data_IF_020257915040
#
_entry.id   IF_020257915040
#
_cell.length_a   1.000
_cell.length_b   1.000
_cell.length_c   1.000
_cell.angle_alpha   90.00
_cell.angle_beta   90.00
_cell.angle_gamma   90.00
#
_symmetry.space_group_name_H-M   'P 1'
#
loop_
_entity.id
_entity.type
_entity.pdbx_description
1 polymer ?
#
# COMPACT_ATOMS: atom_id res chain seq x y z
N UNK A 1 -19.32 -34.95 -15.08
CA UNK A 1 -19.37 -34.11 -14.90
C UNK A 1 -19.67 -32.50 -16.36
N UNK A 2 -20.15 -33.22 -17.19
CA UNK A 2 -20.10 -32.83 -18.31
C UNK A 2 -22.00 -32.74 -18.71
N UNK A 3 -22.76 -32.95 -17.69
CA UNK A 3 -24.43 -32.78 -17.69
C UNK A 3 -25.34 -31.36 -17.24
N UNK A 4 -23.77 -31.06 -16.20
CA UNK A 4 -24.37 -29.60 -15.40
C UNK A 4 -24.25 -28.30 -16.72
N UNK A 5 -23.22 -28.13 -17.21
CA UNK A 5 -22.66 -26.61 -18.18
C UNK A 5 -23.53 -27.25 -19.32
N UNK A 6 -23.99 -28.56 -20.18
CA UNK A 6 -25.27 -28.24 -20.98
C UNK A 6 -26.22 -27.54 -20.70
N UNK A 7 -26.74 -28.03 -19.15
CA UNK A 7 -28.28 -27.75 -18.40
C UNK A 7 -27.78 -25.97 -18.16
N UNK A 8 -26.89 -25.40 -18.20
CA UNK A 8 -26.80 -23.99 -18.14
C UNK A 8 -26.71 -22.87 -19.42
N UNK A 9 -26.17 -24.23 -20.36
CA UNK A 9 -26.03 -23.69 -21.73
C UNK A 9 -27.58 -23.62 -22.50
N UNK A 10 -28.24 -24.29 -22.18
CA UNK A 10 -29.85 -24.59 -22.72
C UNK A 10 -30.37 -23.81 -21.77
N UNK A 11 -30.60 -23.02 -20.82
CA UNK A 11 -31.06 -21.96 -19.75
C UNK A 11 -30.62 -20.82 -20.43
N UNK A 12 -29.82 -20.54 -20.73
CA UNK A 12 -29.30 -19.70 -21.12
C UNK A 12 -29.46 -19.13 -23.00
N UNK A 13 -29.45 -20.20 -23.55
CA UNK A 13 -30.28 -20.03 -25.43
C UNK A 13 -31.86 -20.00 -25.06
N UNK A 14 -32.26 -20.41 -23.95
CA UNK A 14 -33.52 -20.26 -23.95
C UNK A 14 -34.18 -18.83 -23.42
N UNK A 15 -33.16 -18.00 -22.29
CA UNK A 15 -33.20 -16.73 -22.29
C UNK A 15 -32.81 -15.86 -23.18
N UNK A 16 -31.88 -16.50 -24.07
CA UNK A 16 -31.76 -15.04 -25.37
C UNK A 16 -32.86 -15.27 -26.20
N UNK A 17 -33.53 -16.14 -26.48
CA UNK A 17 -34.71 -16.48 -27.51
C UNK A 17 -35.98 -15.33 -26.64
N UNK A 18 -35.84 -15.77 -25.58
CA UNK A 18 -36.62 -14.48 -24.50
C UNK A 18 -36.29 -13.27 -24.65
N UNK A 19 -34.95 -12.89 -24.78
CA UNK A 19 -34.59 -11.40 -25.08
C UNK A 19 -34.92 -10.61 -26.64
N UNK A 20 -35.49 -11.81 -27.46
CA UNK A 20 -35.63 -11.45 -28.46
C UNK A 20 -37.14 -11.45 -28.81
N UNK A 21 -37.82 -11.85 -28.03
CA UNK A 21 -39.61 -12.05 -27.67
C UNK A 21 -39.61 -10.71 -26.38
N UNK A 22 -39.22 -10.28 -25.59
CA UNK A 22 -39.60 -9.66 -24.75
C UNK A 22 -39.23 -7.93 -25.36
N UNK A 23 -38.88 -7.93 -26.28
CA UNK A 23 -38.40 -6.78 -27.15
C UNK A 23 -39.53 -6.45 -28.34
N UNK A 24 -40.58 -7.22 -28.26
CA UNK A 24 -41.65 -7.37 -28.67
C UNK A 24 -43.00 -6.54 -27.75
N UNK A 25 -42.82 -7.19 -26.70
CA UNK A 25 -43.90 -6.46 -25.98
C UNK A 25 -43.27 -5.54 -25.13
N UNK A 26 -43.86 -3.88 -25.26
CA UNK A 26 -43.39 -3.36 -24.51
C UNK A 26 -44.39 -3.40 -23.56
N UNK A 27 -43.12 -3.37 -22.14
CA UNK A 27 -43.53 -2.97 -21.09
C UNK A 27 -42.41 -2.77 -20.10
N UNK A 28 -42.69 -1.90 -19.37
CA UNK A 28 -41.48 -0.63 -18.89
C UNK A 28 -40.70 -0.89 -17.50
N UNK A 29 -39.86 -0.15 -17.66
CA UNK A 29 -38.72 -0.37 -16.30
C UNK A 29 -37.05 -1.02 -16.55
N UNK A 30 -36.06 -0.33 -17.13
CA UNK A 30 -35.30 -0.51 -16.79
C UNK A 30 -33.89 0.20 -17.66
N UNK A 31 -33.17 0.99 -17.49
CA UNK A 31 -32.26 1.79 -17.91
C UNK A 31 -31.52 0.90 -18.95
N UNK A 32 -31.01 0.03 -18.70
CA UNK A 32 -30.52 -0.94 -19.57
C UNK A 32 -31.22 -1.31 -21.00
N UNK A 33 -32.92 -1.50 -21.26
CA UNK A 33 -33.40 -2.09 -21.92
C UNK A 33 -33.16 -0.83 -23.13
N UNK A 34 -33.31 0.60 -22.82
CA UNK A 34 -33.02 1.47 -23.75
C UNK A 34 -31.57 1.46 -24.38
N UNK A 35 -30.84 1.33 -23.09
CA UNK A 35 -29.35 1.45 -23.79
C UNK A 35 -28.63 -0.20 -25.17
N UNK A 36 -29.60 -1.16 -24.80
CA UNK A 36 -29.42 -2.15 -25.99
C UNK A 36 -30.49 -1.94 -26.73
N UNK A 37 -31.68 -1.12 -27.08
CA UNK A 37 -31.82 -1.17 -28.20
C UNK A 37 -31.37 0.28 -28.73
N UNK A 38 -30.80 0.91 -28.36
CA UNK A 38 -29.78 2.49 -28.92
C UNK A 38 -28.93 1.47 -29.41
N UNK A 39 -28.02 0.56 -28.98
CA UNK A 39 -26.95 -0.50 -29.66
C UNK A 39 -27.41 -1.21 -31.01
N UNK A 40 -28.37 -1.41 -31.22
CA UNK A 40 -29.11 -2.51 -31.77
C UNK A 40 -29.64 -1.54 -32.63
N UNK A 41 -30.35 -0.23 -33.12
CA UNK A 41 -30.62 0.49 -33.58
C UNK A 41 -29.36 1.11 -34.48
N UNK A 42 -28.17 1.73 -33.60
CA UNK A 42 -27.28 1.85 -34.92
C UNK A 42 -26.31 1.41 -35.53
N UNK A 43 -26.13 0.06 -34.84
CA UNK A 43 -26.16 -1.07 -36.30
C UNK A 43 -26.82 -1.34 -36.93
N UNK A 44 -28.54 -1.46 -36.94
CA UNK A 44 -29.35 -1.42 -38.17
C UNK A 44 -29.20 -0.47 -39.01
N UNK A 45 -29.00 0.54 -38.48
CA UNK A 45 -28.65 2.03 -39.66
C UNK A 45 -27.29 2.26 -39.87
N UNK A 46 -25.86 1.99 -39.27
CA UNK A 46 -24.49 1.61 -39.31
C UNK A 46 -24.18 1.00 -40.46
N UNK A 47 -24.59 -0.63 -39.98
CA UNK A 47 -24.24 -1.73 -40.37
C UNK A 47 -22.70 -2.40 -39.42
N UNK A 48 -22.40 -1.24 -38.36
CA UNK A 48 -21.26 -1.28 -37.45
C UNK A 48 -21.18 -0.24 -36.60
N UNK A 49 -20.86 -0.90 -35.39
CA UNK A 49 -20.96 -0.09 -34.00
C UNK A 49 -19.86 0.63 -34.19
N UNK A 50 -20.07 1.73 -33.70
CA UNK A 50 -19.48 2.92 -33.41
C UNK A 50 -18.93 2.56 -32.02
N UNK A 51 -17.95 3.87 -31.89
CA UNK A 51 -17.03 3.47 -30.14
C UNK A 51 -18.09 3.71 -29.33
N UNK A 52 -19.09 4.35 -29.35
CA UNK A 52 -19.88 5.03 -28.50
C UNK A 52 -20.64 3.67 -28.06
N UNK A 53 -21.44 3.36 -28.95
CA UNK A 53 -22.06 2.24 -28.63
C UNK A 53 -21.56 0.87 -28.63
N UNK A 54 -19.94 0.57 -28.88
CA UNK A 54 -19.41 -0.36 -28.29
C UNK A 54 -18.97 -0.37 -26.91
N UNK A 55 -19.31 0.79 -26.35
CA UNK A 55 -19.03 0.73 -25.16
C UNK A 55 -20.06 0.44 -24.30
N UNK A 56 -21.45 1.12 -24.71
CA UNK A 56 -22.72 0.87 -24.13
C UNK A 56 -22.95 -0.55 -24.20
N UNK A 57 -22.55 -1.17 -25.09
CA UNK A 57 -22.57 -2.74 -24.96
C UNK A 57 -21.88 -3.53 -24.13
N UNK A 58 -20.48 -2.96 -23.88
CA UNK A 58 -19.61 -3.58 -23.03
C UNK A 58 -20.05 -3.20 -21.45
N UNK A 59 -20.67 -2.26 -21.07
CA UNK A 59 -21.17 -1.55 -19.86
C UNK A 59 -22.63 -2.48 -19.13
N UNK A 60 -23.41 -2.99 -20.66
CA UNK A 60 -23.97 -4.07 -20.34
C UNK A 60 -23.76 -5.57 -19.95
N UNK A 61 -23.08 -5.86 -20.73
CA UNK A 61 -22.50 -7.50 -20.26
C UNK A 61 -21.64 -6.82 -18.93
N UNK A 62 -21.13 -6.17 -18.91
CA UNK A 62 -20.05 -6.03 -17.47
C UNK A 62 -21.45 -5.97 -16.45
N UNK A 63 -22.41 -5.65 -16.58
CA UNK A 63 -23.45 -5.31 -15.64
C UNK A 63 -24.25 -7.29 -15.08
N UNK A 64 -24.08 -7.72 -16.82
CA UNK A 64 -24.65 -8.50 -16.54
C UNK A 64 -23.77 -9.99 -15.86
N UNK A 65 -22.60 -9.82 -16.36
CA UNK A 65 -21.61 -10.67 -15.60
C UNK A 65 -21.61 -11.23 -14.17
N UNK A 66 -21.27 -9.66 -13.63
CA UNK A 66 -21.58 -9.37 -12.51
C UNK A 66 -22.45 -9.17 -11.38
N UNK A 67 -23.90 -9.43 -12.14
CA UNK A 67 -25.16 -9.38 -11.62
C UNK A 67 -25.60 -9.75 -10.27
N UNK A 68 -24.82 -10.93 -9.73
CA UNK A 68 -25.05 -12.07 -8.92
C UNK A 68 -23.86 -11.98 -7.90
N UNK A 69 -22.38 -11.55 -8.43
CA UNK A 69 -21.36 -11.36 -7.79
C UNK A 69 -20.15 -10.23 -7.91
N UNK A 70 -20.79 -9.44 -7.40
CA UNK A 70 -19.74 -7.93 -7.90
C UNK A 70 -17.81 -8.04 -7.80
N UNK A 71 -17.77 -9.21 -6.81
CA UNK A 71 -16.28 -9.57 -6.19
C UNK A 71 -16.62 -10.74 -7.86
N UNK A 72 -16.75 -11.65 -8.64
CA UNK A 72 -16.19 -12.48 -9.50
C UNK A 72 -15.60 -11.78 -10.44
N UNK A 73 -14.56 -12.60 -10.72
CA UNK A 73 -13.74 -12.40 -11.97
C UNK A 73 -13.90 -13.22 -13.21
N UNK A 74 -14.10 -12.45 -14.21
CA UNK A 74 -14.43 -12.73 -16.09
C UNK A 74 -13.31 -13.61 -16.05
N UNK A 75 -13.12 -14.93 -16.50
CA UNK A 75 -11.91 -15.67 -16.93
C UNK A 75 -11.82 -15.19 -18.27
N UNK A 76 -10.31 -15.55 -18.52
CA UNK A 76 -10.08 -15.27 -20.27
C UNK A 76 -10.62 -16.13 -21.09
N UNK A 77 -11.66 -17.39 -21.01
CA UNK A 77 -11.90 -18.28 -21.25
C UNK A 77 -13.31 -17.75 -21.72
N UNK A 78 -13.80 -16.66 -19.90
CA UNK A 78 -15.32 -16.36 -20.40
C UNK A 78 -15.25 -15.10 -21.38
N UNK A 79 -14.64 -14.48 -20.99
CA UNK A 79 -13.80 -13.68 -22.33
C UNK A 79 -14.05 -13.68 -24.01
N UNK A 80 -13.24 -14.61 -23.99
CA UNK A 80 -13.29 -14.90 -25.79
C UNK A 80 -14.43 -15.61 -25.75
N UNK A 81 -15.31 -15.99 -24.79
CA UNK A 81 -17.11 -17.07 -25.20
C UNK A 81 -17.78 -16.13 -25.63
N UNK A 82 -17.45 -14.86 -24.37
CA UNK A 82 -18.24 -13.47 -24.65
C UNK A 82 -17.90 -12.81 -26.01
N UNK A 83 -16.63 -12.59 -26.61
CA UNK A 83 -16.07 -12.05 -27.41
C UNK A 83 -16.73 -12.61 -28.86
N UNK A 84 -16.92 -14.28 -28.96
CA UNK A 84 -17.53 -14.86 -29.85
C UNK A 84 -18.92 -14.69 -30.12
N UNK A 85 -20.08 -14.62 -28.72
CA UNK A 85 -21.08 -13.99 -28.99
C UNK A 85 -21.48 -12.60 -29.87
N UNK A 86 -20.33 -11.82 -29.00
CA UNK A 86 -20.85 -10.95 -29.93
C UNK A 86 -20.51 -10.79 -31.22
N UNK A 87 -19.64 -11.55 -31.75
CA UNK A 87 -19.12 -11.64 -33.40
C UNK A 87 -20.33 -11.93 -34.35
N UNK A 88 -20.86 -13.13 -33.66
CA UNK A 88 -22.23 -14.21 -34.04
C UNK A 88 -22.84 -12.89 -34.04
N UNK A 89 -23.42 -11.65 -33.22
CA UNK A 89 -24.80 -10.98 -33.14
C UNK A 89 -23.97 -9.61 -33.84
N UNK A 90 -23.01 -9.40 -33.97
CA UNK A 90 -22.66 -8.45 -35.09
C UNK A 90 -21.65 -8.74 -36.08
N UNK A 91 -21.97 -9.31 -36.83
CA UNK A 91 -20.75 -10.17 -37.96
C UNK A 91 -19.91 -9.43 -38.78
N UNK A 92 -19.91 -8.04 -39.07
CA UNK A 92 -19.25 -6.89 -39.09
C UNK A 92 -18.14 -6.68 -38.62
N UNK A 93 -17.81 -7.04 -36.82
CA UNK A 93 -17.07 -6.89 -35.96
C UNK A 93 -16.14 -7.86 -35.98
N UNK A 94 -14.79 -7.55 -36.93
CA UNK A 94 -13.80 -7.99 -37.32
C UNK A 94 -12.73 -8.45 -36.46
N UNK A 95 -12.50 -8.38 -34.92
CA UNK A 95 -11.79 -9.11 -34.09
C UNK A 95 -12.36 -9.72 -33.07
N UNK A 96 -12.05 -11.03 -32.37
CA UNK A 96 -12.33 -11.28 -31.14
C UNK A 96 -11.14 -10.53 -29.76
N UNK A 97 -10.27 -9.98 -30.76
CA UNK A 97 -9.31 -8.85 -29.99
C UNK A 97 -9.70 -7.62 -29.83
N UNK A 98 -10.51 -6.88 -30.60
CA UNK A 98 -11.69 -5.62 -30.22
C UNK A 98 -12.26 -5.71 -28.99
N UNK A 99 -13.03 -6.89 -28.73
CA UNK A 99 -13.70 -7.24 -27.51
C UNK A 99 -13.28 -7.76 -26.36
N UNK A 100 -12.33 -8.50 -26.67
CA UNK A 100 -11.25 -8.38 -25.42
C UNK A 100 -10.31 -7.13 -25.01
N UNK A 101 -11.02 -6.25 -24.08
CA UNK A 101 -10.65 -5.20 -23.22
C UNK A 101 -9.45 -4.68 -23.94
N UNK A 102 -10.38 -3.95 -25.01
CA UNK A 102 -9.43 -2.72 -26.30
C UNK A 102 -8.32 -1.98 -25.10
N UNK A 103 -6.97 -2.48 -25.35
CA UNK A 103 -5.81 -1.92 -24.89
C UNK A 103 -5.96 -0.09 -25.77
N UNK A 104 -6.36 0.30 -24.48
CA UNK A 104 -6.74 1.96 -24.85
C UNK A 104 -5.41 2.53 -25.10
N UNK A 105 -4.90 2.76 -26.25
CA UNK A 105 -3.92 3.19 -26.71
C UNK A 105 -4.31 5.07 -26.13
N UNK A 106 -4.51 5.53 -25.27
CA UNK A 106 -4.09 6.83 -24.78
C UNK A 106 -2.44 6.64 -24.79
N UNK A 107 -1.51 7.19 -25.12
CA UNK A 107 -0.38 7.63 -24.58
C UNK A 107 -0.35 8.84 -24.08
N UNK A 108 -0.67 8.84 -22.66
CA UNK A 108 0.16 8.81 -21.56
C UNK A 108 -0.15 8.30 -20.31
N UNK A 109 -1.47 8.13 -20.21
CA UNK A 109 -1.97 7.49 -19.07
C UNK A 109 -2.12 6.01 -18.65
N UNK A 110 -2.35 5.07 -20.11
CA UNK A 110 -3.05 4.00 -19.88
C UNK A 110 -1.65 3.12 -19.11
N UNK A 111 -0.60 3.21 -19.31
CA UNK A 111 0.73 2.47 -18.30
C UNK A 111 0.44 2.43 -17.01
N UNK A 112 0.64 3.57 -16.73
CA UNK A 112 0.34 3.74 -14.92
C UNK A 112 -0.68 3.20 -14.31
N UNK A 113 -1.53 3.01 -14.58
CA UNK A 113 -2.71 2.04 -14.28
C UNK A 113 -2.12 0.64 -13.87
N UNK A 114 -1.72 -0.39 -15.46
CA UNK A 114 -0.97 -1.24 -15.79
C UNK A 114 -0.34 -1.94 -14.66
N UNK A 115 0.55 -0.50 -14.37
CA UNK A 115 1.59 -1.08 -13.35
C UNK A 115 1.47 -1.02 -12.16
N UNK A 116 0.75 0.00 -11.54
CA UNK A 116 0.10 -0.23 -10.27
C UNK A 116 -0.88 -1.49 -10.26
N UNK A 117 -1.38 -1.53 -11.04
CA UNK A 117 -2.10 -3.13 -10.87
C UNK A 117 -1.59 -4.32 -10.67
N UNK A 118 -0.21 -4.37 -11.30
CA UNK A 118 0.46 -5.09 -11.57
C UNK A 118 1.50 -4.80 -9.99
N UNK A 119 1.79 -3.68 -9.64
CA UNK A 119 2.14 -3.83 -8.00
C UNK A 119 1.52 -4.25 -7.21
N UNK A 120 0.33 -3.92 -7.00
CA UNK A 120 -0.78 -4.56 -6.55
C UNK A 120 -0.79 -6.48 -5.87
N UNK A 121 -0.87 -6.88 -7.84
CA UNK A 121 -0.94 -7.87 -7.73
C UNK A 121 0.48 -9.17 -7.80
N UNK A 122 1.88 -8.42 -7.66
CA UNK A 122 2.73 -9.07 -7.93
C UNK A 122 4.11 -8.65 -6.74
N UNK A 123 4.64 -9.37 -6.47
CA UNK A 123 5.66 -9.06 -5.61
C UNK A 123 7.28 -9.76 -6.56
N UNK A 124 6.85 -10.21 -6.93
CA UNK A 124 8.29 -11.13 -7.43
C UNK A 124 8.33 -10.62 -9.32
N UNK A 125 9.35 -11.21 -10.12
CA UNK A 125 10.90 -10.60 -9.63
C UNK A 125 10.93 -9.49 -9.10
N UNK A 126 12.11 -8.78 -8.33
CA UNK A 126 12.01 -7.85 -7.28
C UNK A 126 12.53 -6.83 -8.54
N UNK A 127 13.61 -7.28 -9.62
CA UNK A 127 13.92 -6.12 -10.49
C UNK A 127 13.13 -4.78 -11.17
N UNK A 128 11.74 -5.90 -11.41
CA UNK A 128 10.46 -5.65 -12.23
C UNK A 128 9.75 -4.59 -11.20
N UNK A 129 10.04 -5.35 -9.73
CA UNK A 129 8.80 -4.31 -8.79
C UNK A 129 9.53 -2.80 -8.97
N UNK A 130 11.13 -3.17 -8.31
CA UNK A 130 11.72 -1.89 -8.77
C UNK A 130 11.52 -0.77 -9.60
N UNK A 131 11.55 -1.43 -10.54
CA UNK A 131 11.38 -0.50 -11.88
C UNK A 131 10.01 0.12 -11.69
N UNK A 132 9.04 -0.69 -11.66
CA UNK A 132 7.66 0.06 -11.43
C UNK A 132 7.23 0.73 -10.43
N UNK A 133 8.14 0.30 -9.38
CA UNK A 133 7.97 1.03 -8.25
C UNK A 133 8.24 2.83 -8.94
N UNK A 134 9.26 2.95 -9.34
CA UNK A 134 10.00 4.33 -9.68
C UNK A 134 8.89 4.52 -10.49
N UNK A 135 9.03 4.29 -11.87
CA UNK A 135 8.02 4.76 -12.65
C UNK A 135 6.48 5.14 -12.29
N UNK A 136 5.81 4.77 -11.21
CA UNK A 136 4.62 4.78 -10.51
C UNK A 136 4.73 5.60 -9.14
N UNK A 137 6.07 6.43 -8.70
CA UNK A 137 6.07 6.95 -7.52
C UNK A 137 5.64 7.83 -7.34
N UNK A 138 5.09 9.10 -8.68
CA UNK A 138 4.27 10.47 -8.31
C UNK A 138 2.94 10.00 -8.04
N UNK A 139 2.33 9.49 -8.76
CA UNK A 139 0.95 8.66 -8.95
C UNK A 139 0.57 8.14 -7.59
N UNK A 140 1.45 7.11 -6.89
CA UNK A 140 1.55 6.27 -5.82
C UNK A 140 1.75 7.36 -4.37
N UNK A 141 2.84 8.35 -4.29
CA UNK A 141 2.83 9.54 -3.59
C UNK A 141 1.38 10.72 -3.34
N UNK A 142 1.08 11.01 -4.99
CA UNK A 142 -0.42 11.55 -4.74
C UNK A 142 -1.11 10.96 -4.18
N UNK A 143 -1.82 9.75 -4.50
CA UNK A 143 -2.59 9.09 -3.87
C UNK A 143 -2.48 8.56 -2.76
N UNK A 144 -1.33 8.58 -1.97
CA UNK A 144 -1.22 8.44 -0.97
C UNK A 144 -1.71 9.94 0.21
N UNK A 145 -1.20 11.03 -0.30
CA UNK A 145 -1.73 12.25 0.12
C UNK A 145 -3.01 12.70 0.13
N UNK A 146 -3.64 11.89 -0.77
CA UNK A 146 -5.52 12.07 -0.99
C UNK A 146 -6.23 11.22 -0.58
N UNK A 147 -5.75 10.32 -0.03
CA UNK A 147 -6.45 9.05 0.67
C UNK A 147 -6.04 9.09 2.23
N UNK A 148 -7.23 8.68 2.87
CA UNK A 148 -6.85 8.76 4.15
C UNK A 148 -7.14 7.63 4.70
N UNK A 149 -6.02 6.74 3.86
CA UNK A 149 -5.94 5.01 3.84
C UNK A 149 -5.25 5.41 5.44
N UNK A 150 -5.01 3.85 6.17
CA UNK A 150 -3.84 3.40 7.05
C UNK A 150 -2.69 3.40 6.57
N UNK A 151 -1.67 3.20 7.41
CA UNK A 151 -0.34 2.55 6.76
C UNK A 151 -0.44 0.89 6.58
N UNK A 152 -1.03 -0.23 7.46
CA UNK A 152 -1.54 -0.87 7.09
C UNK A 152 -2.05 -1.16 5.75
N UNK A 153 -3.23 -0.74 5.26
CA UNK A 153 -4.15 -0.57 4.20
C UNK A 153 -2.86 -0.34 2.82
N UNK A 154 -2.30 0.70 2.62
CA UNK A 154 -1.24 0.85 1.72
C UNK A 154 -0.38 -0.09 2.09
N UNK A 155 0.41 -1.06 2.63
CA UNK A 155 1.01 -1.94 2.96
C UNK A 155 0.92 -3.10 2.10
N UNK A 156 -0.66 -3.86 3.07
CA UNK A 156 -1.45 -4.43 2.12
C UNK A 156 -1.33 -4.57 0.59
N UNK A 157 -1.67 -3.44 0.34
CA UNK A 157 -2.29 -2.56 -1.22
C UNK A 157 -1.25 -3.19 -1.95
N UNK A 158 0.14 -3.13 -1.70
CA UNK A 158 1.83 -3.62 -2.15
C UNK A 158 2.36 -4.60 -1.19
N UNK A 159 2.42 -5.67 -1.68
CA UNK A 159 2.68 -7.02 -0.83
C UNK A 159 4.32 -7.10 -1.15
N UNK A 160 5.03 -5.99 -2.10
CA UNK A 160 6.34 -6.00 -1.87
C UNK A 160 7.41 -5.23 -1.10
N UNK A 161 5.94 -4.43 -0.46
CA UNK A 161 6.25 -3.77 0.78
C UNK A 161 6.58 -4.96 1.96
N UNK A 162 5.82 -5.81 2.13
CA UNK A 162 6.05 -7.19 3.55
C UNK A 162 7.15 -7.57 2.95
N UNK A 163 8.22 -7.36 2.40
CA UNK A 163 9.55 -8.13 1.85
C UNK A 163 10.63 -7.54 2.93
N UNK A 164 11.23 -8.40 2.97
CA UNK A 164 12.18 -8.19 3.72
C UNK A 164 12.99 -7.28 3.06
N UNK A 165 12.98 -6.79 2.02
CA UNK A 165 13.58 -5.45 1.33
C UNK A 165 13.31 -4.87 1.09
N UNK A 166 11.55 -4.86 1.55
CA UNK A 166 10.28 -3.61 1.25
C UNK A 166 10.56 -2.12 1.99
N UNK A 167 11.24 -1.83 2.39
CA UNK A 167 11.81 -0.65 2.87
C UNK A 167 12.83 0.04 2.17
N UNK A 168 13.12 -0.82 1.28
CA UNK A 168 13.87 -0.06 0.16
C UNK A 168 13.08 0.58 -0.97
N UNK A 169 11.64 0.16 -1.13
CA UNK A 169 10.87 1.00 -1.85
C UNK A 169 10.29 1.98 -1.10
N UNK A 170 10.45 2.24 -0.04
CA UNK A 170 10.17 3.20 1.07
C UNK A 170 11.54 4.38 1.11
N UNK A 171 12.53 4.09 1.03
CA UNK A 171 13.45 4.56 0.53
C UNK A 171 13.53 5.35 -0.78
N UNK A 172 13.56 4.55 -1.85
CA UNK A 172 13.31 5.66 -3.27
C UNK A 172 12.52 6.25 -2.97
N UNK A 173 11.39 5.92 -2.17
CA UNK A 173 9.97 7.40 -2.50
C UNK A 173 10.30 8.19 -2.00
N UNK A 174 11.31 8.26 -0.28
CA UNK A 174 11.83 9.36 0.26
C UNK A 174 12.75 10.41 -0.74
N UNK A 175 13.70 9.46 -1.33
CA UNK A 175 14.67 10.25 -2.29
C UNK A 175 13.96 11.15 -3.55
N UNK A 176 12.57 10.53 -3.98
CA UNK A 176 12.01 11.43 -4.86
C UNK A 176 11.23 12.47 -4.39
N UNK A 177 10.64 12.57 -3.26
CA UNK A 177 10.38 13.46 -2.29
C UNK A 177 11.45 14.80 -1.89
N UNK A 178 12.17 14.12 -1.36
CA UNK A 178 13.75 14.90 -0.80
C UNK A 178 14.96 14.49 -1.19
N UNK A 179 15.44 14.97 -2.46
CA UNK A 179 16.68 14.83 -3.53
C UNK A 179 17.98 14.92 -2.62
N UNK A 180 17.88 16.06 -1.81
CA UNK A 180 18.99 16.55 -0.84
C UNK A 180 18.88 16.22 0.50
N UNK A 181 18.15 15.42 0.93
CA UNK A 181 17.63 14.73 2.16
C UNK A 181 18.33 13.36 2.68
N UNK A 182 18.33 12.71 1.79
CA UNK A 182 19.00 11.22 1.66
C UNK A 182 20.72 10.94 2.14
N UNK A 183 20.43 10.52 3.31
CA UNK A 183 21.98 10.37 4.39
C UNK A 183 22.47 11.95 5.22
N UNK A 184 21.63 12.36 4.92
CA UNK A 184 22.14 13.77 5.58
C UNK A 184 22.26 13.99 7.16
N UNK A 185 20.95 13.20 7.77
CA UNK A 185 21.83 12.50 9.03
C UNK A 185 23.55 12.50 9.26
N UNK A 186 23.03 11.35 8.67
CA UNK A 186 24.96 10.79 8.72
C UNK A 186 25.76 11.52 8.49
N UNK A 187 25.90 11.84 7.36
CA UNK A 187 26.94 13.20 6.91
C UNK A 187 26.67 14.11 7.97
N UNK A 188 25.76 14.42 8.09
CA UNK A 188 26.05 16.11 9.16
C UNK A 188 26.46 15.27 10.90
N UNK A 189 25.93 14.14 11.01
CA UNK A 189 26.00 14.02 12.55
C UNK A 189 26.59 14.42 13.43
N UNK A 190 28.00 14.39 12.57
CA UNK A 190 29.16 15.17 13.42
C UNK A 190 28.54 16.61 14.46
N UNK A 191 28.22 17.77 13.43
CA UNK A 191 27.79 19.12 13.61
C UNK A 191 26.88 18.45 14.55
N UNK A 192 25.61 17.50 14.42
CA UNK A 192 24.44 17.51 14.77
C UNK A 192 24.21 17.10 16.52
N UNK A 193 25.52 15.82 16.53
CA UNK A 193 25.61 15.45 17.74
C UNK A 193 26.42 16.69 19.13
N UNK A 194 27.06 17.20 18.48
CA UNK A 194 27.69 18.47 18.61
C UNK A 194 26.41 19.52 19.15
N UNK A 195 25.67 19.34 18.68
CA UNK A 195 24.33 20.42 18.94
C UNK A 195 23.72 20.22 19.87
N UNK A 196 23.05 18.58 19.79
CA UNK A 196 22.35 17.67 20.91
C UNK A 196 23.05 17.79 22.00
N UNK A 197 24.27 17.17 22.19
CA UNK A 197 25.17 17.18 23.43
C UNK A 197 25.38 19.21 24.18
N UNK A 198 25.54 20.22 23.28
CA UNK A 198 25.22 21.50 24.07
C UNK A 198 24.03 21.48 24.44
N UNK A 199 23.13 20.99 23.90
CA UNK A 199 21.42 21.28 24.72
C UNK A 199 20.95 20.59 25.82
N UNK A 200 21.79 19.64 25.57
CA UNK A 200 21.44 18.11 26.58
C UNK A 200 22.16 18.96 28.70
N UNK A 201 23.41 19.36 28.06
CA UNK A 201 24.10 20.28 29.44
C UNK A 201 23.44 21.26 29.92
N UNK A 202 21.81 21.87 29.24
CA UNK A 202 21.09 22.81 29.39
C UNK A 202 19.80 22.07 30.40
N UNK A 203 19.59 20.58 29.80
CA UNK A 203 18.41 20.67 30.19
C UNK A 203 18.54 18.92 31.42
N UNK A 204 19.43 18.21 31.20
CA UNK A 204 20.03 17.53 32.21
C UNK A 204 21.29 17.34 32.29
N UNK A 205 21.97 18.82 32.96
CA UNK A 205 23.50 18.46 33.71
C UNK A 205 23.84 17.74 34.32
N UNK A 206 23.44 16.50 34.86
CA UNK A 206 23.47 15.53 35.21
C UNK A 206 23.83 14.48 33.83
N UNK A 207 23.60 15.01 32.64
CA UNK A 207 24.05 13.89 31.66
C UNK A 207 25.13 14.03 31.02
N UNK A 208 25.94 12.65 31.35
CA UNK A 208 27.20 12.56 31.23
C UNK A 208 27.80 11.45 30.00
N UNK A 209 27.92 11.49 28.58
CA UNK A 209 27.71 10.69 27.65
C UNK A 209 29.16 9.40 28.43
N UNK A 210 28.12 8.42 27.83
CA UNK A 210 29.10 7.08 28.24
C UNK A 210 30.87 7.33 28.35
N UNK A 211 31.53 7.79 29.12
CA UNK A 211 32.70 7.81 29.48
C UNK A 211 33.57 6.79 30.06
N UNK A 212 33.43 5.44 30.08
CA UNK A 212 33.67 4.36 30.39
C UNK A 212 35.32 3.54 30.34
N UNK A 213 36.20 3.95 31.25
CA UNK A 213 37.96 3.92 31.17
C UNK A 213 38.17 1.98 30.76
N UNK A 214 37.25 1.71 31.44
CA UNK A 214 37.23 0.00 30.88
C UNK A 214 37.24 -0.49 29.58
N UNK A 215 36.78 0.35 28.69
CA UNK A 215 36.21 0.03 27.12
C UNK A 215 37.56 -0.03 26.36
N UNK A 216 38.02 -0.84 25.91
CA UNK A 216 39.33 -0.85 25.21
C UNK A 216 38.89 -0.66 23.50
N UNK A 217 38.09 -0.92 22.87
CA UNK A 217 37.34 -0.93 21.65
C UNK A 217 37.02 0.49 21.71
N UNK A 218 37.75 1.65 21.03
CA UNK A 218 37.13 2.90 20.31
C UNK A 218 36.13 2.63 19.66
N UNK A 219 35.67 2.11 18.94
CA UNK A 219 34.61 1.83 17.76
C UNK A 219 33.14 1.58 18.64
N UNK A 220 33.12 0.53 19.11
CA UNK A 220 32.14 0.22 20.35
C UNK A 220 32.11 1.45 21.16
N UNK A 221 32.76 2.17 21.63
CA UNK A 221 32.31 3.33 22.51
C UNK A 221 32.04 4.72 21.87
N UNK A 222 32.30 4.71 20.67
CA UNK A 222 31.69 5.51 19.37
C UNK A 222 30.47 5.52 19.30
N UNK A 223 29.81 4.29 19.30
CA UNK A 223 28.93 3.47 18.58
C UNK A 223 27.84 3.59 20.04
N UNK A 224 27.96 3.28 20.92
CA UNK A 224 27.43 3.47 22.82
C UNK A 224 27.21 5.24 22.75
N UNK A 225 28.44 5.96 22.28
CA UNK A 225 28.22 7.18 22.37
C UNK A 225 26.77 7.83 21.72
N UNK A 226 26.65 7.72 20.54
CA UNK A 226 25.42 7.67 19.02
C UNK A 226 24.41 7.12 19.55
N UNK A 227 24.51 5.73 20.11
CA UNK A 227 23.03 5.08 21.14
C UNK A 227 22.60 6.11 22.01
N UNK A 228 22.78 6.33 22.89
CA UNK A 228 22.84 7.45 23.73
C UNK A 228 22.46 8.85 23.55
N UNK A 229 22.99 9.45 22.30
CA UNK A 229 22.55 10.52 22.23
C UNK A 229 21.48 10.28 21.45
N UNK A 230 20.84 9.73 20.52
CA UNK A 230 19.88 9.28 20.20
C UNK A 230 18.66 9.26 20.94
N UNK A 231 18.38 8.13 21.87
CA UNK A 231 17.86 8.10 22.65
C UNK A 231 17.32 8.99 23.78
N UNK A 232 18.35 10.22 23.42
CA UNK A 232 18.24 11.60 24.75
C UNK A 232 17.52 12.83 23.38
N UNK A 233 17.69 12.65 22.06
CA UNK A 233 17.05 13.18 20.95
C UNK A 233 16.21 14.02 21.31
N UNK A 234 14.61 13.11 21.65
CA UNK A 234 13.52 13.24 22.18
C UNK A 234 13.17 14.83 23.20
N UNK A 235 14.37 14.30 24.00
CA UNK A 235 14.58 15.38 25.30
C UNK A 235 14.10 16.86 24.67
N UNK A 236 14.42 16.84 23.42
CA UNK A 236 15.41 18.33 23.03
C UNK A 236 13.74 19.09 22.47
N UNK A 237 12.71 18.24 22.16
CA UNK A 237 11.38 18.69 21.98
C UNK A 237 10.38 19.23 22.99
N UNK A 238 9.37 20.01 22.83
CA UNK A 238 8.57 20.54 23.69
C UNK A 238 7.45 19.14 24.24
N UNK A 239 7.40 19.09 25.29
CA UNK A 239 6.05 18.34 25.55
C UNK A 239 4.79 19.16 25.27
N UNK A 240 3.99 17.97 23.81
CA UNK A 240 2.47 18.00 23.71
C UNK A 240 1.64 17.38 24.67
N UNK A 241 0.36 18.02 25.20
CA UNK A 241 -0.51 17.35 25.52
C UNK A 241 -1.50 16.93 24.77
N UNK A 242 -1.90 15.71 24.43
CA UNK A 242 -2.58 15.40 23.30
C UNK A 242 -4.25 14.85 23.84
N UNK A 243 -4.62 15.91 23.36
CA UNK A 243 -6.54 15.00 23.96
C UNK A 243 -6.90 14.41 23.40
N UNK A 244 -7.16 13.03 24.36
CA UNK A 244 -7.74 11.86 24.04
C UNK A 244 -9.29 11.48 24.17
N UNK A 245 -9.75 12.11 23.14
CA UNK A 245 -11.10 12.25 22.55
C UNK A 245 -11.92 13.25 23.20
N UNK A 246 -13.39 13.11 22.94
CA UNK A 246 -14.60 14.14 23.43
C UNK A 246 -14.98 14.27 24.82
N UNK A 247 -14.36 13.11 25.80
CA UNK A 247 -15.08 13.81 27.19
C UNK A 247 -13.76 14.15 27.97
N UNK A 248 -14.10 15.00 28.81
CA UNK A 248 -13.84 15.83 30.10
C UNK A 248 -12.79 14.76 30.97
N UNK A 249 -11.50 14.88 30.45
CA UNK A 249 -10.90 14.45 31.60
C UNK A 249 -9.49 13.31 30.72
N UNK A 250 -9.64 13.10 29.96
CA UNK A 250 -8.63 12.44 29.01
C UNK A 250 -7.58 13.10 28.01
N UNK A 251 -6.87 14.28 29.22
CA UNK A 251 -5.85 14.84 28.63
C UNK A 251 -4.45 14.20 28.90
N UNK A 252 -3.75 13.45 27.90
CA UNK A 252 -2.27 12.50 28.32
C UNK A 252 -1.28 13.53 28.03
N UNK A 253 -0.53 13.84 29.13
CA UNK A 253 0.55 14.33 28.51
C UNK A 253 1.70 13.35 28.42
N UNK A 254 2.34 13.03 27.40
CA UNK A 254 3.53 11.90 28.02
C UNK A 254 4.54 12.67 28.41
N UNK A 255 4.83 11.25 29.51
CA UNK A 255 6.27 11.31 30.48
C UNK A 255 7.73 11.45 29.44
N UNK A 256 8.58 11.74 29.96
CA UNK A 256 10.22 11.84 29.43
C UNK A 256 10.46 10.55 28.76
N UNK A 257 10.09 9.72 29.74
CA UNK A 257 10.34 8.62 29.12
C UNK A 257 9.96 8.17 28.41
N UNK A 258 8.61 7.73 28.58
CA UNK A 258 7.64 7.30 27.03
C UNK A 258 8.01 8.35 25.72
N UNK A 259 8.38 9.41 25.56
CA UNK A 259 8.74 10.14 24.58
C UNK A 259 9.55 9.26 23.75
N UNK A 260 10.86 9.20 24.82
CA UNK A 260 12.31 8.25 24.71
C UNK A 260 12.00 6.94 23.95
N UNK A 261 11.08 6.55 24.72
CA UNK A 261 10.98 5.07 24.52
C UNK A 261 9.82 5.20 22.97
N UNK A 262 9.38 6.15 22.44
CA UNK A 262 8.71 6.07 21.51
C UNK A 262 9.20 6.75 20.18
N UNK A 263 10.47 6.62 20.57
CA UNK A 263 12.00 7.51 19.71
C UNK A 263 12.53 6.01 19.18
N UNK A 264 13.07 5.44 20.38
CA UNK A 264 14.26 3.96 19.78
C UNK A 264 14.01 3.67 21.00
N UNK A 265 14.13 2.06 20.53
CA UNK A 265 14.31 1.13 21.53
C UNK A 265 15.65 1.06 21.65
N UNK A 266 16.43 0.66 22.75
CA UNK A 266 17.70 -0.10 23.41
C UNK A 266 17.47 -1.35 23.82
N UNK A 267 17.60 -2.91 23.48
CA UNK A 267 16.95 -3.94 23.86
C UNK A 267 18.37 -4.81 23.89
N UNK A 268 18.50 -5.53 25.25
CA UNK A 268 19.75 -6.05 25.73
C UNK A 268 20.00 -7.66 24.68
N UNK A 269 18.70 -8.17 24.56
CA UNK A 269 18.82 -9.53 24.23
C UNK A 269 17.17 -9.86 23.57
N UNK A 270 17.39 -10.51 22.53
CA UNK A 270 17.00 -10.47 21.41
C UNK A 270 15.43 -11.36 21.93
N UNK A 271 15.45 -11.99 23.35
CA UNK A 271 13.96 -12.59 23.93
C UNK A 271 12.87 -12.00 24.37
N UNK A 272 13.19 -10.65 24.97
CA UNK A 272 12.69 -9.49 25.35
C UNK A 272 12.00 -8.44 24.20
N UNK A 273 12.33 -8.62 22.84
CA UNK A 273 11.48 -7.75 21.72
C UNK A 273 10.23 -8.48 22.06
N UNK A 274 9.44 -9.47 21.98
CA UNK A 274 8.27 -10.11 21.66
C UNK A 274 7.32 -9.51 22.89
N UNK A 275 7.97 -9.42 24.17
CA UNK A 275 7.37 -8.64 25.79
C UNK A 275 6.99 -7.17 25.48
N UNK A 276 7.91 -6.38 24.68
CA UNK A 276 8.14 -5.00 24.76
C UNK A 276 7.82 -4.57 23.58
N UNK A 277 7.16 -5.66 22.43
CA UNK A 277 6.19 -4.68 21.20
C UNK A 277 4.67 -5.52 21.75
N UNK A 278 4.23 -6.59 22.99
CA UNK A 278 3.14 -7.24 23.45
C UNK A 278 2.68 -5.56 24.49
N UNK A 279 3.55 -5.07 25.31
CA UNK A 279 3.37 -4.30 26.10
C UNK A 279 2.89 -2.93 25.48
N UNK A 280 3.64 -2.52 24.41
CA UNK A 280 3.47 -1.17 23.53
C UNK A 280 2.23 -1.38 22.87
N UNK A 281 1.36 -2.63 22.22
CA UNK A 281 0.57 -2.40 21.67
C UNK A 281 -0.59 -2.71 22.30
N UNK A 282 -0.86 -3.32 23.80
CA UNK A 282 -2.10 -2.80 24.39
C UNK A 282 -2.00 -2.07 25.28
N UNK A 283 -0.94 -0.65 25.27
CA UNK A 283 -0.86 0.57 25.78
C UNK A 283 -1.93 1.08 24.42
N UNK A 284 -1.29 1.42 23.04
CA UNK A 284 -1.90 1.95 21.96
C UNK A 284 -3.14 1.77 21.75
N UNK A 285 -3.58 0.61 22.11
CA UNK A 285 -4.81 -0.09 22.08
C UNK A 285 -5.62 0.67 22.88
N UNK A 286 -5.53 0.84 23.78
CA UNK A 286 -6.06 2.16 24.98
C UNK A 286 -6.65 3.72 24.45
N UNK A 287 -5.95 3.67 23.21
CA UNK A 287 -5.59 4.85 22.58
C UNK A 287 -6.53 4.43 21.00
N UNK A 288 -7.02 3.56 20.51
CA UNK A 288 -7.19 2.61 19.52
C UNK A 288 -6.64 2.83 18.29
N UNK A 289 -5.11 3.59 18.38
CA UNK A 289 -3.79 2.89 17.45
C UNK A 289 -3.11 1.67 17.46
N UNK A 290 -3.14 1.36 15.75
CA UNK A 290 -1.57 0.23 16.40
C UNK A 290 -0.90 0.48 15.87
N UNK A 291 0.43 -0.67 16.37
CA UNK A 291 1.94 -0.50 16.95
C UNK A 291 2.20 0.69 15.40
N UNK A 292 3.04 2.11 16.22
CA UNK A 292 3.44 2.60 14.85
C UNK A 292 4.91 2.44 14.28
N UNK A 293 5.01 3.41 13.85
CA UNK A 293 6.68 3.27 12.98
C UNK A 293 7.46 3.66 14.61
N UNK A 294 8.43 1.98 14.76
CA UNK A 294 9.32 1.75 15.85
C UNK A 294 10.86 1.55 15.28
N UNK A 295 11.95 2.42 15.41
CA UNK A 295 12.87 2.28 15.54
C UNK A 295 13.74 1.10 17.03
N UNK A 296 14.17 0.03 16.55
CA UNK A 296 15.05 -0.88 17.93
C UNK A 296 16.33 -1.16 17.35
N UNK A 297 17.04 -0.99 18.57
CA UNK A 297 18.34 -1.33 18.53
C UNK A 297 18.68 -2.98 19.48
N UNK A 298 18.74 -4.12 19.10
CA UNK A 298 18.88 -5.31 19.84
C UNK A 298 20.17 -5.43 19.95
N UNK A 299 21.14 -5.97 21.54
CA UNK A 299 22.26 -6.20 21.45
C UNK A 299 23.18 -5.37 22.94
N UNK A 300 23.92 -5.99 23.22
CA UNK A 300 24.66 -5.64 24.99
C UNK A 300 25.62 -4.14 24.69
N UNK A 301 25.78 -3.60 25.63
CA UNK A 301 26.66 -2.47 25.30
C UNK A 301 27.99 -2.77 25.51
N UNK A 302 27.93 -3.69 25.49
CA UNK A 302 29.77 -4.49 25.91
C UNK A 302 30.50 -5.17 24.53
N UNK A 303 28.93 -5.55 23.42
CA UNK A 303 29.55 -6.36 22.04
C UNK A 303 29.52 -5.16 20.82
N UNK A 304 29.96 -5.46 20.18
CA UNK A 304 29.89 -4.78 18.67
C UNK A 304 28.81 -5.69 17.84
N UNK A 305 28.71 -6.64 18.47
CA UNK A 305 27.14 -7.52 17.55
C UNK A 305 26.04 -6.78 17.80
N UNK A 306 25.15 -5.96 17.29
CA UNK A 306 23.78 -5.03 17.67
C UNK A 306 23.84 -5.58 16.20
N UNK A 307 22.18 -5.42 16.11
CA UNK A 307 21.20 -5.72 14.87
C UNK A 307 20.40 -4.47 15.35
N UNK A 308 19.82 -4.05 13.93
CA UNK A 308 19.37 -3.37 14.04
C UNK A 308 17.74 -3.09 12.90
N UNK A 309 16.54 -2.53 13.81
CA UNK A 309 15.16 -3.42 13.33
C UNK A 309 14.19 -1.62 12.93
N UNK A 310 13.69 -2.23 12.57
CA UNK A 310 12.40 -1.26 11.87
C UNK A 310 10.90 -2.01 12.09
N UNK A 311 10.39 -1.75 13.04
CA UNK A 311 9.27 -2.18 13.14
C UNK A 311 7.95 -1.43 12.59
N UNK A 312 6.58 -1.83 11.76
CA UNK A 312 5.86 -1.30 11.49
C UNK A 312 4.25 -2.07 11.42
N UNK A 313 3.40 -2.52 12.95
CA UNK A 313 3.00 -3.16 13.34
C UNK A 313 3.10 -4.28 13.22
N UNK A 314 2.73 -5.10 12.39
CA UNK A 314 3.67 -6.49 11.98
C UNK A 314 4.64 -7.18 11.23
N UNK A 315 4.94 -5.97 10.53
CA UNK A 315 6.05 -5.89 9.76
C UNK A 315 7.02 -5.61 10.30
N UNK A 316 8.42 -6.37 10.04
CA UNK A 316 9.53 -6.38 10.37
C UNK A 316 10.83 -5.71 9.34
N UNK A 317 11.58 -4.93 9.26
CA UNK A 317 12.42 -4.94 8.65
C UNK A 317 13.87 -4.98 9.19
N UNK A 318 14.82 -5.85 8.88
CA UNK A 318 15.90 -5.41 9.62
C UNK A 318 16.88 -4.62 8.19
N UNK A 319 17.84 -3.85 9.25
CA UNK A 319 18.64 -2.92 8.58
C UNK A 319 19.78 -3.05 8.95
N UNK A 320 20.63 -2.17 7.95
CA UNK A 320 22.01 -2.02 8.50
C UNK A 320 22.28 -1.25 10.01
N UNK A 321 22.98 -1.61 10.53
CA UNK A 321 23.84 -1.53 11.84
C UNK A 321 24.40 -0.06 11.74
N UNK A 322 24.10 0.98 12.76
CA UNK A 322 24.71 2.11 13.54
C UNK A 322 25.79 1.77 13.46
#
# INVERSE_FOLDING_TARGET
>A
HTNSDELQANKLENKISTFKEETKRTDCSTDNNYKGHSVLSAYQFQGELDEKHRNILADIIVHHELKDNLNARVTSERAKFIAEKIINLFPKEEKVNTWILREKNKKDDTDYEQYILWLQNSDTPWIKVTQLWEKTSKIRLKSLRSDNQSIQDYIRLYFALEASQGYILLEKDFEELYPDAHMKLYAEWVKLSCFIKKKLTKIEPKFKAASNPGMTNMRALKKKKTIQLLLRLPSLFPIYIAVVGKEKGCNWRSSLCERREAFLWEIEIYGDLNTKIQERREKLNIFKLTLQLQAIIIGSSETDKRRSFVIVDTIRYEVENL
#
